data_IF_007082624042
#
_entry.id   IF_007082624042
#
_cell.length_a   1.000
_cell.length_b   1.000
_cell.length_c   1.000
_cell.angle_alpha   90.00
_cell.angle_beta   90.00
_cell.angle_gamma   90.00
#
_symmetry.space_group_name_H-M   'P 1'
#
loop_
_entity.id
_entity.type
_entity.pdbx_description
1 polymer ?
#
# COMPACT_ATOMS: atom_id res chain seq x y z
N UNK A 1 -39.95 -29.73 -32.36
CA UNK A 1 -40.90 -28.66 -32.11
C UNK A 1 -41.28 -27.82 -31.14
N UNK A 2 -41.38 -26.96 -31.33
CA UNK A 2 -41.88 -25.80 -30.12
C UNK A 2 -41.39 -25.35 -28.65
N UNK A 3 -40.30 -24.76 -28.42
CA UNK A 3 -40.41 -23.15 -28.48
C UNK A 3 -41.41 -22.91 -27.58
N UNK A 4 -41.59 -22.63 -26.22
CA UNK A 4 -42.39 -21.99 -25.14
C UNK A 4 -41.34 -20.75 -25.24
N UNK A 5 -41.64 -19.42 -25.56
CA UNK A 5 -41.33 -18.10 -25.09
C UNK A 5 -42.30 -17.53 -23.91
N UNK A 6 -41.94 -16.56 -23.07
CA UNK A 6 -42.61 -15.57 -22.52
C UNK A 6 -41.99 -15.28 -21.02
N UNK A 7 -40.98 -13.96 -21.28
CA UNK A 7 -41.50 -12.71 -21.01
C UNK A 7 -42.03 -12.13 -20.24
N UNK A 8 -41.20 -12.00 -18.76
CA UNK A 8 -41.67 -11.09 -17.58
C UNK A 8 -40.38 -11.00 -17.05
N UNK A 9 -39.15 -9.14 -17.72
CA UNK A 9 -39.35 -8.06 -16.99
C UNK A 9 -39.35 -7.86 -16.05
N UNK A 10 -38.34 -7.14 -15.50
CA UNK A 10 -37.84 -6.60 -13.95
C UNK A 10 -37.08 -7.36 -13.61
N UNK A 11 -35.33 -7.32 -13.49
CA UNK A 11 -34.81 -6.60 -12.40
C UNK A 11 -33.40 -6.56 -13.07
N UNK A 12 -33.26 -4.93 -13.94
CA UNK A 12 -32.54 -3.95 -13.95
C UNK A 12 -31.28 -4.15 -12.88
N UNK A 13 -30.11 -4.18 -13.80
CA UNK A 13 -28.71 -3.58 -13.43
C UNK A 13 -28.03 -3.74 -12.25
N UNK A 14 -27.34 -4.42 -11.76
CA UNK A 14 -25.92 -3.70 -11.17
C UNK A 14 -24.77 -4.85 -11.49
N UNK A 15 -24.53 -4.09 -12.42
CA UNK A 15 -22.78 -4.14 -12.77
C UNK A 15 -22.26 -2.68 -12.72
N UNK A 16 -21.48 -2.25 -11.31
CA UNK A 16 -20.57 -1.28 -11.08
C UNK A 16 -19.70 -1.52 -10.73
N UNK A 17 -18.49 -2.05 -11.58
CA UNK A 17 -17.70 -1.04 -12.55
C UNK A 17 -17.20 -0.09 -11.56
N UNK A 18 -16.63 -0.29 -10.51
CA UNK A 18 -15.81 1.07 -10.04
C UNK A 18 -14.63 1.06 -10.68
N UNK A 19 -14.70 2.09 -12.08
CA UNK A 19 -13.62 2.07 -13.05
C UNK A 19 -13.87 3.34 -13.48
N UNK A 20 -13.22 4.36 -13.35
CA UNK A 20 -12.95 5.96 -13.91
C UNK A 20 -13.86 6.77 -12.95
N UNK A 21 -13.35 7.68 -12.12
CA UNK A 21 -14.28 8.86 -11.80
C UNK A 21 -12.16 10.05 -12.12
N UNK A 22 -12.19 9.92 -13.54
CA UNK A 22 -11.49 11.04 -13.50
C UNK A 22 -11.89 11.46 -14.64
N UNK A 23 -12.74 12.57 -14.62
CA UNK A 23 -13.20 13.93 -15.80
C UNK A 23 -13.60 15.21 -15.22
N UNK A 24 -12.85 15.95 -15.12
CA UNK A 24 -12.84 17.36 -16.01
C UNK A 24 -14.36 18.35 -15.16
N UNK A 25 -13.73 18.99 -13.92
CA UNK A 25 -14.41 20.41 -13.83
C UNK A 25 -13.40 21.31 -14.30
N UNK A 26 -13.70 22.24 -15.61
CA UNK A 26 -13.01 23.41 -16.06
C UNK A 26 -13.52 24.09 -16.34
N UNK A 27 -13.85 25.46 -15.90
CA UNK A 27 -14.76 26.59 -16.87
C UNK A 27 -14.29 27.65 -16.21
N UNK A 28 -13.78 28.37 -17.21
CA UNK A 28 -12.54 29.52 -17.08
C UNK A 28 -12.91 30.92 -16.62
N UNK A 29 -11.82 31.56 -16.11
CA UNK A 29 -10.99 32.83 -16.11
C UNK A 29 -9.88 33.20 -15.93
N UNK A 30 -9.29 33.61 -17.04
CA UNK A 30 -7.82 34.81 -17.13
C UNK A 30 -6.38 34.08 -17.14
N UNK A 31 -6.00 34.04 -18.28
CA UNK A 31 -4.63 34.70 -18.89
C UNK A 31 -3.44 34.38 -18.11
N UNK A 32 -2.13 33.61 -17.83
CA UNK A 32 -1.38 33.66 -18.28
C UNK A 32 -0.22 32.18 -18.83
N UNK A 33 0.20 32.40 -20.02
CA UNK A 33 1.12 31.76 -20.94
C UNK A 33 2.07 30.40 -19.95
N UNK A 34 1.52 29.48 -20.66
CA UNK A 34 2.81 28.71 -20.46
C UNK A 34 3.61 27.74 -19.48
N UNK A 35 3.63 26.95 -19.12
CA UNK A 35 4.28 25.76 -18.52
C UNK A 35 3.57 24.43 -18.51
N UNK A 36 2.93 24.01 -19.88
CA UNK A 36 2.83 22.57 -20.06
C UNK A 36 4.19 21.40 -19.94
N UNK A 37 4.71 21.42 -18.70
CA UNK A 37 5.08 20.15 -18.31
C UNK A 37 3.96 19.26 -18.56
N UNK A 38 4.34 18.11 -19.36
CA UNK A 38 3.58 16.85 -19.05
C UNK A 38 4.50 16.34 -18.34
N UNK A 39 3.62 16.57 -17.09
CA UNK A 39 4.24 15.77 -15.69
C UNK A 39 2.93 14.52 -16.17
N UNK A 40 3.65 13.68 -16.90
CA UNK A 40 3.15 11.98 -16.61
C UNK A 40 4.22 11.72 -15.58
N UNK A 41 4.41 12.27 -15.02
CA UNK A 41 6.01 11.88 -14.19
C UNK A 41 5.10 10.65 -13.19
N UNK A 42 5.41 9.39 -13.55
CA UNK A 42 4.95 8.40 -12.77
C UNK A 42 4.81 8.52 -11.23
N UNK A 43 3.95 8.92 -10.38
CA UNK A 43 3.40 8.39 -9.43
C UNK A 43 3.29 6.68 -8.77
N UNK A 44 3.53 6.27 -9.85
CA UNK A 44 3.55 4.35 -9.56
C UNK A 44 4.72 4.71 -9.08
N UNK A 45 5.33 4.45 -7.52
CA UNK A 45 7.22 4.24 -7.10
C UNK A 45 7.58 5.11 -6.43
N UNK A 46 6.92 6.22 -5.38
CA UNK A 46 7.49 7.00 -4.88
C UNK A 46 6.00 7.03 -3.97
N UNK A 47 6.92 5.98 -2.73
CA UNK A 47 6.59 6.24 -1.37
C UNK A 47 7.20 7.04 -0.54
N UNK A 48 6.72 7.39 0.53
CA UNK A 48 7.34 8.72 1.20
C UNK A 48 7.83 7.96 2.77
N UNK A 49 8.92 8.05 3.25
CA UNK A 49 9.09 7.11 4.30
C UNK A 49 8.64 7.64 5.48
N UNK A 50 8.48 8.97 5.48
CA UNK A 50 7.65 9.91 6.92
C UNK A 50 6.21 9.76 6.30
N UNK A 51 5.68 9.57 5.49
CA UNK A 51 4.03 9.24 5.40
C UNK A 51 4.00 8.00 5.80
N UNK A 52 5.15 7.30 5.27
CA UNK A 52 4.95 5.32 5.51
C UNK A 52 4.66 5.51 7.43
N UNK A 53 6.15 6.22 8.29
CA UNK A 53 6.23 6.38 9.67
C UNK A 53 4.82 6.94 10.72
N UNK A 54 4.33 7.97 9.61
CA UNK A 54 3.00 8.90 10.65
C UNK A 54 2.09 8.13 10.17
N UNK A 55 1.86 7.47 9.06
CA UNK A 55 0.92 6.00 8.85
C UNK A 55 0.49 4.81 9.79
N UNK A 56 2.11 3.95 9.78
CA UNK A 56 2.13 3.42 11.20
C UNK A 56 1.81 3.71 12.53
N UNK A 57 2.17 4.98 12.78
CA UNK A 57 1.66 5.66 14.43
C UNK A 57 0.96 5.85 14.69
N UNK A 58 -0.18 6.35 13.44
CA UNK A 58 -1.83 6.24 13.76
C UNK A 58 -2.23 4.89 14.04
N UNK A 59 -2.07 3.92 12.88
CA UNK A 59 -2.39 2.69 13.17
C UNK A 59 -2.40 2.23 14.54
N UNK A 60 -1.08 2.18 15.22
CA UNK A 60 -0.37 1.90 16.67
C UNK A 60 -1.26 2.52 17.79
N UNK A 61 -1.32 4.02 17.38
CA UNK A 61 -1.81 4.79 18.55
C UNK A 61 -3.48 4.46 18.73
N UNK A 62 -4.21 4.43 17.29
CA UNK A 62 -5.80 3.98 17.72
C UNK A 62 -5.58 3.05 18.03
N UNK A 63 -4.96 1.64 18.18
CA UNK A 63 -5.00 0.25 18.58
C UNK A 63 -5.04 0.10 19.91
N UNK A 64 -3.82 0.85 20.02
CA UNK A 64 -3.54 1.08 21.51
C UNK A 64 -4.67 1.84 22.93
N UNK A 65 -5.29 2.57 21.46
CA UNK A 65 -6.56 3.15 22.36
C UNK A 65 -7.92 2.41 22.33
N UNK A 66 -8.05 1.94 21.13
CA UNK A 66 -9.47 1.05 21.32
C UNK A 66 -8.88 -0.05 22.11
N UNK A 67 -7.91 -0.53 21.97
CA UNK A 67 -7.54 -1.94 22.81
C UNK A 67 -7.74 -1.21 24.68
N UNK A 68 -8.08 -0.22 25.27
CA UNK A 68 -8.12 0.23 26.28
C UNK A 68 -9.38 0.31 26.64
N UNK A 69 -10.14 0.56 25.41
CA UNK A 69 -11.79 1.21 25.23
C UNK A 69 -12.58 -0.51 25.08
N UNK A 70 -12.03 -1.22 24.65
CA UNK A 70 -13.05 -2.39 23.65
C UNK A 70 -13.53 -3.68 24.63
N UNK A 71 -14.72 -3.14 24.84
CA UNK A 71 -15.52 -4.29 25.33
C UNK A 71 -15.33 -5.85 24.75
N UNK A 72 -15.04 -7.20 25.75
CA UNK A 72 -15.04 -8.29 24.75
C UNK A 72 -13.82 -8.93 24.86
N UNK A 73 -12.79 -8.49 25.53
CA UNK A 73 -11.38 -9.34 26.12
C UNK A 73 -10.85 -9.48 25.11
N UNK A 74 -10.79 -8.37 23.94
CA UNK A 74 -9.56 -8.71 22.75
C UNK A 74 -8.38 -7.70 23.02
N UNK A 75 -8.32 -6.52 23.93
CA UNK A 75 -7.73 -5.19 24.16
C UNK A 75 -6.14 -6.00 24.09
N UNK A 76 -6.02 -7.35 24.74
CA UNK A 76 -4.20 -7.63 25.08
C UNK A 76 -3.71 -8.44 24.01
N UNK A 77 -4.86 -8.70 22.85
CA UNK A 77 -4.10 -9.22 21.50
C UNK A 77 -3.88 -7.99 20.55
N UNK A 78 -4.97 -7.09 20.63
CA UNK A 78 -4.94 -5.40 19.85
C UNK A 78 -3.69 -4.73 20.35
N UNK A 79 -3.54 -4.95 21.65
CA UNK A 79 -2.28 -4.24 22.23
C UNK A 79 -0.74 -5.06 21.20
N UNK A 80 -0.73 -5.88 22.02
CA UNK A 80 0.11 -7.30 21.05
C UNK A 80 0.70 -7.19 19.45
N UNK A 81 -0.66 -6.81 19.09
CA UNK A 81 -0.10 -6.15 17.37
C UNK A 81 0.14 -5.27 17.15
N UNK A 82 -0.52 -4.66 17.79
CA UNK A 82 0.24 -2.91 17.96
C UNK A 82 1.43 -2.92 17.99
N UNK A 83 2.30 -2.95 19.08
CA UNK A 83 3.27 -3.41 19.81
C UNK A 83 4.69 -4.44 18.23
N UNK A 84 4.25 -5.08 17.97
CA UNK A 84 4.76 -5.86 16.84
C UNK A 84 4.79 -4.86 15.63
N UNK A 85 3.79 -3.91 15.23
CA UNK A 85 3.57 -3.68 14.29
C UNK A 85 4.70 -2.10 14.10
N UNK A 86 4.65 -1.95 15.28
CA UNK A 86 5.56 -0.44 15.63
C UNK A 86 7.20 -1.05 15.71
N UNK A 87 7.38 -1.92 16.29
CA UNK A 87 8.41 -2.49 16.43
C UNK A 87 9.44 -2.67 15.06
N UNK A 88 8.53 -2.90 13.98
CA UNK A 88 8.73 -3.92 12.76
C UNK A 88 9.00 -2.19 11.88
N UNK A 89 7.98 -0.97 11.82
CA UNK A 89 8.16 0.15 11.22
C UNK A 89 9.32 0.50 10.86
N UNK A 90 10.21 0.84 11.89
CA UNK A 90 11.74 0.78 12.08
C UNK A 90 12.87 0.57 10.58
N UNK A 91 12.26 -1.19 10.50
CA UNK A 91 13.27 -1.88 9.18
C UNK A 91 12.57 -1.48 7.56
N UNK A 92 11.40 -1.25 7.78
CA UNK A 92 10.27 -0.72 6.77
C UNK A 92 11.14 0.38 6.32
N UNK A 93 11.00 1.87 7.17
CA UNK A 93 11.34 3.08 7.09
C UNK A 93 12.83 2.91 6.55
N UNK A 94 13.28 2.59 7.26
CA UNK A 94 15.06 2.20 7.03
C UNK A 94 15.17 2.25 5.51
N UNK A 95 14.34 0.88 5.31
CA UNK A 95 15.01 0.54 3.66
C UNK A 95 14.39 0.94 2.91
N UNK A 96 12.90 1.77 3.27
CA UNK A 96 12.40 3.00 2.06
C UNK A 96 13.31 4.05 1.73
N UNK A 97 14.13 4.46 2.87
CA UNK A 97 15.20 5.67 2.87
C UNK A 97 16.19 5.02 2.09
N UNK A 98 16.92 4.09 2.51
CA UNK A 98 17.87 3.42 1.70
C UNK A 98 17.94 3.42 0.23
N UNK A 99 16.45 2.78 -0.33
CA UNK A 99 16.54 2.79 -1.45
C UNK A 99 16.45 3.98 -2.12
N UNK A 100 15.86 5.12 -1.49
CA UNK A 100 15.19 6.41 -2.18
C UNK A 100 15.97 6.97 -2.08
N UNK A 101 17.47 7.29 -1.27
CA UNK A 101 18.77 7.86 -1.00
C UNK A 101 19.87 6.99 -2.14
N UNK A 102 19.42 6.10 -2.66
CA UNK A 102 20.41 5.48 -3.68
C UNK A 102 20.89 5.86 -4.58
N UNK A 103 21.90 6.86 -5.09
CA UNK A 103 22.32 7.14 -6.65
C UNK A 103 22.38 6.76 -7.26
N UNK A 104 21.76 7.38 -8.76
CA UNK A 104 21.91 6.61 -9.74
C UNK A 104 23.16 5.98 -10.43
N UNK A 105 24.23 6.67 -9.94
CA UNK A 105 25.18 6.34 -10.82
C UNK A 105 25.45 4.38 -9.85
N UNK A 106 24.93 4.49 -8.59
CA UNK A 106 25.39 3.37 -7.82
C UNK A 106 24.82 1.91 -8.04
N UNK A 107 23.06 2.55 -8.72
CA UNK A 107 22.39 1.76 -9.15
C UNK A 107 22.44 1.35 -10.74
N UNK A 108 23.06 2.35 -11.75
CA UNK A 108 23.71 1.57 -12.64
C UNK A 108 24.58 1.03 -13.21
N UNK A 109 25.30 1.50 -12.30
CA UNK A 109 27.07 -0.23 -11.92
C UNK A 109 26.15 -1.28 -11.50
N UNK A 110 25.81 -1.24 -10.02
CA UNK A 110 25.81 -2.05 -9.40
C UNK A 110 23.81 -3.06 -8.87
N UNK A 111 22.78 -1.97 -9.82
CA UNK A 111 21.81 -2.84 -9.95
C UNK A 111 21.01 -2.37 -9.01
N UNK A 112 19.58 -3.06 -9.09
CA UNK A 112 18.59 -2.77 -7.63
C UNK A 112 19.65 -2.77 -5.85
N UNK A 113 18.68 -2.53 -5.16
CA UNK A 113 19.12 -2.96 -3.56
C UNK A 113 17.82 -4.13 -3.58
N UNK A 114 18.47 -5.29 -3.92
CA UNK A 114 17.86 -6.39 -3.59
C UNK A 114 17.97 -6.99 -2.21
N UNK A 115 18.87 -6.16 -1.62
CA UNK A 115 18.57 -6.06 0.54
C UNK A 115 17.64 -5.70 0.85
N UNK A 116 17.48 -4.03 0.55
CA UNK A 116 16.89 -3.90 0.89
C UNK A 116 15.18 -3.93 0.85
N UNK A 117 14.78 -4.46 -0.80
CA UNK A 117 13.66 -4.82 -1.72
C UNK A 117 12.96 -6.06 -0.79
N UNK A 118 14.17 -7.04 -0.27
CA UNK A 118 14.15 -8.41 0.18
C UNK A 118 13.27 -8.16 1.65
N UNK A 119 13.98 -6.80 2.37
CA UNK A 119 13.47 -6.55 3.75
C UNK A 119 11.91 -6.07 3.47
N UNK A 120 11.87 -5.16 2.71
CA UNK A 120 10.31 -4.53 2.42
C UNK A 120 9.34 -5.57 2.26
N UNK A 121 9.72 -6.77 1.15
CA UNK A 121 8.86 -7.82 0.50
C UNK A 121 8.54 -8.40 2.29
N UNK A 122 9.60 -8.87 3.18
CA UNK A 122 9.44 -9.84 4.26
C UNK A 122 8.72 -8.91 5.41
N UNK A 123 8.39 -7.76 5.35
CA UNK A 123 7.53 -6.84 6.14
C UNK A 123 6.42 -6.86 6.01
N UNK A 124 6.15 -6.72 4.29
CA UNK A 124 4.91 -6.38 3.62
C UNK A 124 4.09 -7.75 4.27
N UNK A 125 4.69 -9.21 4.43
CA UNK A 125 4.10 -10.32 4.92
C UNK A 125 3.67 -10.66 6.16
N UNK A 126 4.68 -9.62 6.77
CA UNK A 126 4.42 -9.89 8.21
C UNK A 126 3.10 -9.17 8.62
N UNK A 127 2.94 -7.79 8.32
CA UNK A 127 2.23 -7.19 8.24
C UNK A 127 0.92 -7.30 7.80
N UNK A 128 0.92 -8.39 6.61
CA UNK A 128 -0.35 -8.89 5.76
C UNK A 128 -0.91 -10.32 7.43
N UNK A 129 0.34 -10.57 7.64
CA UNK A 129 0.00 -12.28 8.52
C UNK A 129 -0.29 -10.84 10.07
N UNK A 130 -0.25 -9.84 10.77
CA UNK A 130 -0.68 -9.19 11.89
C UNK A 130 -2.31 -8.45 11.08
N UNK A 131 -2.56 -8.22 10.00
CA UNK A 131 -3.83 -7.48 9.55
C UNK A 131 -4.42 -8.64 9.82
N UNK A 132 -4.48 -10.15 9.64
CA UNK A 132 -5.47 -11.10 9.03
C UNK A 132 -5.62 -11.88 10.71
N UNK A 133 -4.69 -11.70 11.44
CA UNK A 133 -4.91 -12.10 12.89
C UNK A 133 -5.58 -10.73 13.61
N UNK A 134 -5.37 -9.91 13.24
CA UNK A 134 -6.45 -8.27 13.75
C UNK A 134 -7.85 -8.95 13.34
N UNK A 135 -7.87 -8.97 12.03
CA UNK A 135 -9.37 -9.25 11.50
C UNK A 135 -9.57 -10.59 11.96
N UNK A 136 -9.20 -11.68 12.87
CA UNK A 136 -9.80 -12.60 13.25
C UNK A 136 -10.04 -12.20 14.86
N UNK A 137 -9.28 -11.44 15.40
CA UNK A 137 -9.76 -11.08 16.79
C UNK A 137 -11.17 -10.17 16.89
N UNK A 138 -10.96 -8.89 15.63
CA UNK A 138 -12.36 -8.41 15.79
C UNK A 138 -13.52 -9.30 15.24
N UNK A 139 -13.73 -10.12 14.86
CA UNK A 139 -14.80 -10.97 14.29
C UNK A 139 -16.02 -11.12 15.28
N UNK A 140 -15.49 -11.65 16.45
CA UNK A 140 -16.66 -11.62 17.71
C UNK A 140 -16.79 -10.28 18.02
N UNK A 141 -15.49 -9.50 18.61
CA UNK A 141 -15.93 -7.99 19.24
C UNK A 141 -17.17 -7.07 18.56
N UNK A 142 -17.59 -6.17 19.68
CA UNK A 142 -17.65 -5.32 19.44
C UNK A 142 -17.88 -4.08 19.38
N UNK A 143 -17.92 -3.35 18.80
CA UNK A 143 -17.25 -1.60 18.47
C UNK A 143 -16.28 -1.71 17.60
N UNK A 144 -15.82 -2.38 16.63
CA UNK A 144 -14.49 -2.34 16.41
C UNK A 144 -13.92 -1.57 14.92
N UNK A 145 -15.25 -0.65 14.70
CA UNK A 145 -15.17 0.09 13.26
C UNK A 145 -13.99 0.88 13.05
N UNK A 146 -13.38 1.45 14.12
CA UNK A 146 -12.27 1.83 14.31
C UNK A 146 -10.88 1.47 13.78
N UNK A 147 -10.98 0.05 14.37
CA UNK A 147 -10.09 -0.87 13.90
C UNK A 147 -10.40 -1.22 12.61
N UNK A 148 -11.21 -1.40 12.16
CA UNK A 148 -11.12 -1.82 10.40
C UNK A 148 -10.88 -0.57 9.61
N UNK A 149 -11.43 0.76 9.98
CA UNK A 149 -10.42 1.31 9.52
C UNK A 149 -9.69 2.00 9.26
N UNK A 150 -8.49 1.64 10.13
CA UNK A 150 -7.07 1.34 10.66
C UNK A 150 -6.63 -0.16 10.01
N UNK A 151 -7.00 -0.96 9.63
CA UNK A 151 -6.74 -2.23 9.00
C UNK A 151 -6.88 -1.82 7.66
N UNK A 152 -7.57 -1.20 6.79
CA UNK A 152 -7.82 -0.53 5.60
C UNK A 152 -6.84 0.17 4.78
N UNK A 153 -6.86 1.10 6.06
CA UNK A 153 -5.91 2.27 5.80
C UNK A 153 -4.22 1.53 6.11
N UNK A 154 -3.92 0.39 6.05
CA UNK A 154 -2.46 -0.29 6.52
C UNK A 154 -2.50 -0.91 5.32
N UNK A 155 -3.95 -1.63 4.84
CA UNK A 155 -3.78 -2.41 3.40
C UNK A 155 -3.43 -1.73 2.40
N UNK A 156 -4.08 -0.38 1.84
CA UNK A 156 -3.59 0.59 1.28
C UNK A 156 -2.12 1.19 1.18
N UNK A 157 -1.61 1.08 2.38
CA UNK A 157 0.31 1.49 2.71
C UNK A 157 1.07 0.63 2.30
N UNK A 158 -0.03 -0.95 2.15
CA UNK A 158 0.68 -2.21 1.65
C UNK A 158 0.80 -2.08 -0.13
N UNK A 159 -0.34 -2.14 -0.73
CA UNK A 159 0.07 -1.87 -1.65
C UNK A 159 0.77 -0.71 -2.51
N UNK A 160 0.73 0.56 -1.62
CA UNK A 160 2.09 1.50 -1.94
C UNK A 160 3.68 0.96 -1.95
N UNK A 161 3.56 -0.02 -0.79
CA UNK A 161 5.14 -0.61 -0.76
C UNK A 161 4.97 -1.50 -1.84
N UNK A 162 3.96 -2.30 -1.83
CA UNK A 162 3.94 -3.41 -3.53
C UNK A 162 4.43 -2.57 -4.52
N UNK A 163 3.79 -1.31 -5.09
CA UNK A 163 4.20 -0.74 -6.21
C UNK A 163 5.47 -0.04 -6.11
N UNK A 164 5.90 0.37 -4.87
CA UNK A 164 7.37 0.82 -5.00
C UNK A 164 8.45 -0.41 -4.89
N UNK A 165 7.88 -1.24 -4.59
CA UNK A 165 9.03 -2.70 -4.44
C UNK A 165 8.81 -2.96 -6.04
N UNK A 166 8.17 -2.96 -6.75
CA UNK A 166 7.88 -3.52 -8.26
C UNK A 166 8.73 -2.01 -9.17
N UNK A 167 8.45 -1.01 -9.09
CA UNK A 167 9.25 0.14 -9.52
C UNK A 167 10.52 0.16 -9.37
N UNK A 168 11.13 -0.55 -8.20
CA UNK A 168 12.54 -0.27 -8.02
C UNK A 168 13.33 -1.92 -8.19
N UNK A 169 12.57 -2.91 -8.68
CA UNK A 169 12.97 -4.09 -9.03
C UNK A 169 13.82 -4.15 -10.66
N UNK A 170 14.81 -4.77 -10.91
CA UNK A 170 14.55 -5.15 -12.24
C UNK A 170 15.78 -4.12 -13.23
N UNK A 171 16.04 -2.93 -11.96
CA UNK A 171 16.91 -2.17 -12.63
C UNK A 171 18.50 -2.39 -13.13
N UNK A 172 18.65 -2.12 -14.37
CA UNK A 172 19.51 -2.13 -15.23
C UNK A 172 21.23 -2.00 -14.52
N UNK A 173 21.83 -2.82 -14.44
CA UNK A 173 23.41 -2.95 -13.81
C UNK A 173 24.26 -3.40 -14.67
N UNK A 174 25.41 -2.77 -15.10
CA UNK A 174 26.54 -2.88 -15.56
C UNK A 174 27.30 -3.66 -15.02
N UNK A 175 27.48 -4.14 -14.32
CA UNK A 175 28.14 -5.50 -13.41
C UNK A 175 27.59 -6.72 -13.40
N UNK A 176 26.30 -6.45 -13.58
CA UNK A 176 25.15 -7.72 -13.70
C UNK A 176 25.12 -7.96 -14.61
N UNK A 177 25.33 -6.98 -15.77
CA UNK A 177 25.50 -7.71 -17.59
C UNK A 177 26.22 -8.05 -17.71
N UNK A 178 27.71 -7.56 -16.80
CA UNK A 178 28.89 -8.13 -17.62
C UNK A 178 29.21 -9.56 -16.69
N UNK A 179 28.61 -10.07 -15.65
CA UNK A 179 29.16 -11.05 -14.75
C UNK A 179 28.20 -11.71 -16.60
N UNK A 180 27.21 -11.38 -17.02
CA UNK A 180 26.06 -12.55 -17.55
C UNK A 180 26.60 -12.49 -18.47
N UNK A 181 27.62 -12.16 -19.30
CA UNK A 181 28.20 -12.14 -20.41
C UNK A 181 29.79 -12.86 -20.33
N UNK A 182 30.06 -13.72 -18.67
CA UNK A 182 30.94 -14.39 -18.76
C UNK A 182 30.25 -15.75 -18.14
N UNK A 183 29.14 -15.66 -17.95
CA UNK A 183 28.53 -17.03 -17.44
C UNK A 183 27.89 -18.03 -18.76
#
# INVERSE_FOLDING_TARGET
>A
MQKIKNNLLFLSSLILAVAVIFSLISLAAAKNTTSTANSTNNQNGQINATEHRSTVANFVQTLLETSSSTEGGIGEQVRAIAQRQNDSDTTTTKAIETIQSRSKIKTFLIGSDYKNLGALRSEMVKTRSRIDQLNRTIQNATDTAEIQAQIQTLEQEQVKIENFIKAQEGKFSLFGWLVKMFQ
#
